data_IF_812469861406
#
_entry.id   IF_812469861406
#
_cell.length_a   1.000
_cell.length_b   1.000
_cell.length_c   1.000
_cell.angle_alpha   90.00
_cell.angle_beta   90.00
_cell.angle_gamma   90.00
#
_symmetry.space_group_name_H-M   'P 1'
#
loop_
_entity.id
_entity.type
_entity.pdbx_description
1 polymer ?
#
# COMPACT_ATOMS: atom_id res chain seq x y z
N UNK A 1 18.56 14.05 7.74
CA UNK A 1 17.28 13.80 5.98
C UNK A 1 17.48 12.58 5.61
N UNK A 2 18.09 11.52 6.06
CA UNK A 2 17.95 10.25 5.47
C UNK A 2 16.04 9.69 5.87
N UNK A 3 15.57 9.91 6.82
CA UNK A 3 14.35 10.05 7.47
C UNK A 3 12.96 9.51 6.29
N UNK A 4 12.88 11.44 6.04
CA UNK A 4 11.89 11.72 5.22
C UNK A 4 11.58 10.96 4.16
N UNK A 5 12.72 10.93 3.55
CA UNK A 5 13.04 9.94 2.00
C UNK A 5 12.49 8.53 2.27
N UNK A 6 12.74 7.60 3.39
CA UNK A 6 12.60 6.41 4.25
C UNK A 6 11.13 6.46 4.13
N UNK A 7 10.40 7.51 4.67
CA UNK A 7 9.47 7.22 4.74
C UNK A 7 8.14 7.21 4.06
N UNK A 8 9.05 8.15 3.11
CA UNK A 8 8.00 8.20 1.91
C UNK A 8 8.70 6.93 0.96
N UNK A 9 8.96 6.39 0.94
CA UNK A 9 9.80 5.01 0.64
C UNK A 9 8.68 4.09 0.89
N UNK A 10 8.53 3.88 2.13
CA UNK A 10 7.66 2.66 3.02
C UNK A 10 5.84 3.02 2.50
N UNK A 11 5.78 4.57 2.46
CA UNK A 11 4.76 4.96 2.55
C UNK A 11 3.86 4.41 1.10
N UNK A 12 4.49 4.48 -0.30
CA UNK A 12 4.62 4.43 -1.55
C UNK A 12 5.15 2.90 -2.20
N UNK A 13 5.57 2.22 -1.64
CA UNK A 13 6.10 0.73 -1.56
C UNK A 13 4.92 -0.30 -2.11
N UNK A 14 3.79 0.25 -1.48
CA UNK A 14 2.40 -0.44 -1.53
C UNK A 14 1.77 0.22 -3.11
N UNK A 15 1.85 1.49 -3.65
CA UNK A 15 1.16 2.10 -5.05
C UNK A 15 2.19 2.03 -6.43
N UNK A 16 1.47 0.76 -6.85
CA UNK A 16 2.32 0.33 -7.98
C UNK A 16 1.78 0.61 -9.35
N UNK A 17 2.17 1.09 -10.37
CA UNK A 17 1.90 1.19 -11.52
C UNK A 17 1.05 1.97 -12.81
N UNK A 18 0.14 3.04 -12.07
CA UNK A 18 0.29 4.31 -13.33
C UNK A 18 0.48 5.59 -13.33
N UNK A 19 1.86 5.57 -12.42
CA UNK A 19 2.24 6.85 -11.53
C UNK A 19 3.46 7.25 -12.68
N UNK A 20 3.77 6.21 -13.81
CA UNK A 20 4.97 6.26 -14.23
C UNK A 20 4.98 6.79 -15.75
N UNK A 21 3.26 6.67 -16.10
CA UNK A 21 3.41 7.55 -17.08
C UNK A 21 2.86 8.96 -17.08
N UNK A 22 2.25 8.91 -15.94
CA UNK A 22 1.88 10.40 -15.51
C UNK A 22 2.71 11.74 -15.18
N UNK A 23 3.96 11.13 -15.21
CA UNK A 23 4.99 12.41 -14.87
C UNK A 23 6.09 12.53 -16.04
N UNK A 24 6.56 13.44 -16.85
CA UNK A 24 6.62 14.82 -15.88
C UNK A 24 4.84 15.17 -15.40
N UNK A 25 4.81 15.77 -14.66
CA UNK A 25 3.64 16.36 -13.85
C UNK A 25 3.90 18.00 -13.60
N UNK A 26 3.05 19.02 -14.31
CA UNK A 26 2.99 20.20 -14.36
C UNK A 26 2.33 21.19 -13.13
N UNK A 27 2.80 21.86 -12.38
CA UNK A 27 1.60 22.43 -11.29
C UNK A 27 0.94 23.78 -12.51
N UNK A 28 -0.24 23.45 -12.68
CA UNK A 28 -0.91 24.66 -13.46
C UNK A 28 -1.20 26.37 -13.05
N UNK A 29 -0.62 26.83 -11.89
CA UNK A 29 -0.75 27.70 -11.03
C UNK A 29 0.71 28.27 -11.18
N UNK A 30 1.86 27.18 -10.91
CA UNK A 30 3.20 28.16 -10.77
C UNK A 30 3.70 27.98 -12.35
N UNK A 31 3.86 26.55 -12.86
CA UNK A 31 4.26 25.97 -13.76
C UNK A 31 5.28 25.11 -13.88
N UNK A 32 5.33 24.97 -11.87
CA UNK A 32 6.77 23.85 -11.94
C UNK A 32 6.61 22.89 -12.01
N UNK A 33 7.50 21.99 -12.45
CA UNK A 33 7.23 20.41 -13.15
C UNK A 33 8.34 19.51 -11.76
N UNK A 34 7.48 18.75 -11.73
CA UNK A 34 7.91 17.17 -11.01
C UNK A 34 7.93 16.28 -12.72
N UNK A 35 9.70 15.42 -11.92
CA UNK A 35 10.06 15.16 -12.76
C UNK A 35 9.37 13.62 -12.35
N UNK A 36 9.42 12.93 -11.71
CA UNK A 36 8.85 11.62 -11.13
C UNK A 36 7.83 11.76 -9.67
N UNK A 37 7.47 10.50 -9.33
CA UNK A 37 6.83 10.46 -8.17
C UNK A 37 7.60 10.81 -6.91
N UNK A 38 8.61 10.75 -7.00
CA UNK A 38 9.47 11.11 -5.47
C UNK A 38 9.91 12.50 -5.32
N UNK A 39 10.15 12.82 -6.64
CA UNK A 39 10.40 14.20 -6.84
C UNK A 39 8.86 15.24 -6.71
N UNK A 40 7.59 14.61 -7.52
CA UNK A 40 6.83 15.19 -6.73
C UNK A 40 6.43 15.04 -5.16
N UNK A 41 6.37 13.70 -4.47
CA UNK A 41 6.35 13.66 -2.72
C UNK A 41 7.48 14.67 -1.99
N UNK A 42 8.85 14.76 -2.97
CA UNK A 42 9.55 16.00 -2.23
C UNK A 42 9.77 17.19 -1.97
N UNK A 43 9.28 17.66 -2.86
CA UNK A 43 9.00 19.19 -3.35
C UNK A 43 7.21 19.90 -3.26
N UNK A 44 6.80 18.51 -3.01
CA UNK A 44 5.09 18.86 -2.83
C UNK A 44 4.82 18.80 -0.96
N UNK A 45 3.54 19.56 -0.37
CA UNK A 45 3.63 19.62 1.44
C UNK A 45 2.20 18.59 1.48
N UNK A 46 2.00 17.75 2.49
CA UNK A 46 0.76 16.84 3.26
C UNK A 46 -0.36 17.76 3.16
N UNK A 47 -1.29 17.47 2.85
CA UNK A 47 -2.81 18.27 3.22
C UNK A 47 -2.56 18.31 4.90
N UNK A 48 -3.25 19.66 5.19
CA UNK A 48 -2.79 19.72 6.87
C UNK A 48 -4.42 18.93 7.57
N UNK A 49 -3.90 17.69 8.62
CA UNK A 49 -4.99 17.22 9.39
C UNK A 49 -5.51 16.04 8.70
N UNK A 50 -4.47 15.34 7.59
CA UNK A 50 -5.07 14.36 6.48
C UNK A 50 -3.50 13.91 5.59
N UNK A 51 -3.79 12.17 5.25
CA UNK A 51 -2.46 11.72 4.69
C UNK A 51 -2.53 11.76 3.60
N UNK A 52 -3.49 12.93 2.70
CA UNK A 52 -3.83 13.60 1.31
C UNK A 52 -4.31 11.86 0.50
N UNK A 53 -4.76 10.85 1.22
CA UNK A 53 -4.51 9.69 0.36
C UNK A 53 -6.24 9.18 0.19
N UNK A 54 -7.45 9.15 -0.80
CA UNK A 54 -8.12 8.96 -0.93
C UNK A 54 -8.73 7.69 -1.96
N UNK A 55 -9.87 6.95 -1.32
CA UNK A 55 -10.21 5.53 -2.13
C UNK A 55 -11.66 6.06 -3.00
N UNK A 56 -10.75 5.84 -4.00
CA UNK A 56 -12.48 6.36 -5.23
C UNK A 56 -12.12 4.74 -6.02
N UNK A 57 -13.63 4.45 -6.36
CA UNK A 57 -13.72 3.69 -7.53
C UNK A 57 -13.89 4.17 -8.89
N UNK A 58 -13.19 3.71 -9.88
CA UNK A 58 -13.43 4.09 -11.46
C UNK A 58 -14.88 3.52 -11.74
N UNK A 59 -15.09 3.91 -13.20
CA UNK A 59 -16.38 3.48 -13.96
C UNK A 59 -16.38 1.36 -13.97
N UNK A 60 -14.82 1.15 -14.03
CA UNK A 60 -15.25 -0.59 -14.45
C UNK A 60 -15.11 -0.99 -12.40
N UNK A 61 -14.91 -0.14 -11.83
CA UNK A 61 -15.13 -1.16 -9.84
C UNK A 61 -13.48 -1.07 -9.63
N UNK A 62 -12.34 -0.69 -10.45
CA UNK A 62 -11.54 -1.05 -9.80
C UNK A 62 -11.02 0.32 -8.83
N UNK A 63 -10.39 -0.04 -7.61
CA UNK A 63 -10.33 0.56 -6.37
C UNK A 63 -9.24 1.29 -7.36
N UNK A 64 -9.40 3.07 -6.78
CA UNK A 64 -7.92 4.10 -7.42
C UNK A 64 -7.84 4.69 -6.35
N UNK A 65 -6.18 5.01 -6.18
CA UNK A 65 -6.06 5.78 -4.69
C UNK A 65 -5.33 6.84 -5.54
N UNK A 66 -6.40 8.11 -4.82
CA UNK A 66 -6.12 9.24 -5.11
C UNK A 66 -5.19 9.95 -3.81
N UNK A 67 -4.29 10.45 -4.23
CA UNK A 67 -2.97 11.51 -3.33
C UNK A 67 -3.22 12.81 -3.76
N UNK A 68 -3.83 13.93 -2.96
CA UNK A 68 -3.77 15.22 -2.92
C UNK A 68 -2.72 15.67 -1.97
N UNK A 69 -1.64 16.74 -2.72
CA UNK A 69 -0.48 17.49 -1.93
C UNK A 69 -0.80 19.05 -2.77
N UNK A 70 -0.23 19.54 -1.76
CA UNK A 70 0.03 21.18 -1.84
C UNK A 70 1.16 21.01 -2.39
N UNK A 71 1.44 21.77 -4.10
CA UNK A 71 2.78 22.83 -4.21
C UNK A 71 3.28 23.62 -3.23
N UNK A 72 4.00 24.37 -3.35
CA UNK A 72 4.53 25.35 -2.73
C UNK A 72 4.09 26.69 -2.27
N UNK A 73 3.34 26.53 -4.00
CA UNK A 73 2.93 27.81 -3.91
C UNK A 73 1.10 28.10 -3.51
N UNK A 74 0.67 26.76 -2.73
CA UNK A 74 -0.54 26.91 -2.48
C UNK A 74 -1.51 26.32 -3.34
N UNK A 75 -1.27 25.87 -4.13
CA UNK A 75 -2.18 25.15 -4.93
C UNK A 75 -1.88 23.41 -4.75
N UNK A 76 -3.17 22.82 -4.68
CA UNK A 76 -3.32 21.19 -4.73
C UNK A 76 -3.28 20.98 -5.70
N UNK A 77 -2.29 19.76 -5.56
CA UNK A 77 -2.48 18.50 -6.96
C UNK A 77 -2.63 18.00 -6.31
N UNK A 78 -3.62 16.59 -7.62
CA UNK A 78 -3.71 15.30 -7.68
C UNK A 78 -2.96 14.66 -8.47
N UNK A 79 -2.61 12.90 -7.81
CA UNK A 79 -1.76 12.33 -8.75
C UNK A 79 -2.77 10.54 -7.92
N UNK A 80 -3.13 10.07 -8.90
CA UNK A 80 -3.52 8.62 -9.45
C UNK A 80 -2.61 7.70 -9.03
N UNK A 81 -2.94 6.55 -8.09
CA UNK A 81 -2.52 5.46 -8.07
C UNK A 81 -3.08 4.32 -8.27
N UNK A 82 -3.11 2.91 -9.01
CA UNK A 82 -3.81 2.09 -9.22
C UNK A 82 -3.58 1.27 -7.95
N UNK A 83 -4.45 0.58 -7.53
CA UNK A 83 -4.60 -0.05 -6.13
C UNK A 83 -4.08 -1.40 -6.29
N UNK A 84 -2.69 -1.99 -6.04
CA UNK A 84 -2.25 -3.43 -6.25
C UNK A 84 -3.00 -4.34 -5.60
N UNK A 85 -3.85 -4.11 -4.83
CA UNK A 85 -4.68 -5.43 -4.27
C UNK A 85 -5.68 -5.93 -5.15
N UNK A 86 -5.37 -7.57 -4.89
CA UNK A 86 -6.26 -8.43 -5.93
C UNK A 86 -8.01 -7.99 -5.14
N UNK A 87 -8.82 -7.66 -5.96
CA UNK A 87 -10.21 -7.37 -5.81
C UNK A 87 -10.93 -8.89 -6.36
N UNK A 88 -10.27 -9.28 -7.18
CA UNK A 88 -10.99 -10.66 -7.49
C UNK A 88 -11.69 -11.32 -6.36
N UNK A 89 -12.51 -12.12 -6.68
CA UNK A 89 -12.94 -12.93 -5.28
C UNK A 89 -12.18 -13.41 -4.94
N UNK A 90 -11.22 -14.13 -5.64
CA UNK A 90 -10.34 -14.91 -5.12
C UNK A 90 -8.89 -14.45 -4.02
N UNK A 91 -8.68 -13.14 -4.47
CA UNK A 91 -8.07 -12.07 -3.72
C UNK A 91 -8.73 -11.68 -2.51
N UNK A 92 -9.83 -11.71 -2.47
CA UNK A 92 -10.61 -11.09 -1.46
C UNK A 92 -10.59 -12.49 -0.29
N UNK A 93 -11.34 -13.60 -0.70
CA UNK A 93 -11.10 -14.96 -0.31
C UNK A 93 -9.65 -15.44 0.24
N UNK A 94 -8.67 -14.80 -0.63
CA UNK A 94 -7.51 -15.24 0.17
C UNK A 94 -7.00 -14.05 1.57
N UNK A 95 -7.11 -12.95 1.62
CA UNK A 95 -7.66 -11.86 2.89
C UNK A 95 -8.14 -12.24 3.58
N UNK A 96 -9.51 -12.97 3.77
CA UNK A 96 -10.59 -12.86 4.08
C UNK A 96 -10.04 -14.39 5.61
N UNK A 97 -9.15 -15.20 4.31
CA UNK A 97 -9.00 -17.05 5.03
C UNK A 97 -7.43 -16.37 5.80
N UNK A 98 -6.43 -15.24 5.59
CA UNK A 98 -5.57 -15.15 6.14
C UNK A 98 -5.78 -14.18 7.25
N UNK A 99 -6.75 -13.14 7.58
CA UNK A 99 -7.49 -12.79 8.49
C UNK A 99 -8.34 -13.90 9.37
N UNK A 100 -8.70 -14.60 9.53
CA UNK A 100 -9.35 -15.84 9.71
C UNK A 100 -8.06 -16.61 10.78
N UNK A 101 -7.52 -17.01 10.20
CA UNK A 101 -5.67 -17.74 10.46
C UNK A 101 -5.11 -17.00 12.01
N UNK A 102 -4.95 -14.91 11.06
CA UNK A 102 -4.40 -14.51 12.46
C UNK A 102 -5.05 -14.60 13.16
N UNK A 103 -6.82 -14.04 13.16
CA UNK A 103 -7.41 -14.23 14.58
C UNK A 103 -7.01 -15.50 15.48
N UNK A 104 -7.29 -16.45 14.73
CA UNK A 104 -7.12 -18.10 15.27
C UNK A 104 -5.57 -18.18 16.06
N UNK A 105 -4.19 -17.45 15.64
CA UNK A 105 -2.98 -17.51 16.08
C UNK A 105 -3.28 -16.84 17.45
N UNK A 106 -3.55 -15.81 17.23
CA UNK A 106 -3.75 -14.44 18.51
C UNK A 106 -4.47 -15.32 19.89
N UNK A 107 -5.31 -15.56 19.23
CA UNK A 107 -6.56 -16.61 20.18
C UNK A 107 -5.68 -17.49 20.92
N UNK A 108 -4.85 -18.17 19.96
CA UNK A 108 -4.21 -19.21 20.88
C UNK A 108 -2.83 -18.62 21.51
N UNK A 109 -2.61 -17.41 22.09
CA UNK A 109 -1.77 -16.81 22.64
C UNK A 109 -0.36 -16.25 21.65
N UNK A 110 -0.57 -16.58 20.30
CA UNK A 110 1.02 -15.92 19.26
C UNK A 110 0.94 -14.41 19.26
N UNK A 111 1.69 -13.49 19.46
CA UNK A 111 2.04 -12.79 19.54
C UNK A 111 1.68 -12.28 17.74
N UNK A 112 1.04 -10.97 17.80
CA UNK A 112 0.33 -10.63 16.06
C UNK A 112 1.56 -10.84 15.39
N UNK A 113 2.53 -10.17 15.64
CA UNK A 113 4.16 -9.66 14.52
C UNK A 113 4.52 -11.06 14.23
N UNK A 114 4.37 -12.30 15.22
CA UNK A 114 4.92 -13.50 15.20
C UNK A 114 3.96 -14.09 14.13
N UNK A 115 2.70 -14.28 14.59
CA UNK A 115 1.77 -14.68 13.91
C UNK A 115 1.50 -14.24 12.39
N UNK A 116 1.41 -13.06 11.97
CA UNK A 116 1.87 -12.53 10.60
C UNK A 116 3.04 -12.89 9.86
N UNK A 117 4.34 -12.67 10.71
CA UNK A 117 5.28 -13.38 10.04
C UNK A 117 5.52 -14.82 9.57
N UNK A 118 5.17 -15.83 10.33
CA UNK A 118 5.15 -17.12 10.29
C UNK A 118 3.81 -17.62 9.13
N UNK A 119 2.86 -16.79 8.72
CA UNK A 119 1.86 -16.93 8.03
C UNK A 119 2.48 -16.79 6.47
N UNK A 120 2.92 -15.33 6.36
CA UNK A 120 3.58 -14.94 5.62
C UNK A 120 4.99 -15.47 5.16
N UNK A 121 5.71 -16.65 5.08
CA UNK A 121 6.55 -17.67 4.97
C UNK A 121 5.65 -18.69 4.27
N UNK A 122 4.70 -18.95 4.96
CA UNK A 122 4.21 -20.27 4.21
C UNK A 122 3.60 -19.91 2.66
N UNK A 123 2.84 -18.56 3.03
CA UNK A 123 2.47 -18.15 2.08
C UNK A 123 3.40 -17.81 0.76
N UNK A 124 4.32 -17.43 0.75
CA UNK A 124 5.65 -17.53 0.17
C UNK A 124 6.49 -18.60 -0.19
N UNK A 125 5.59 -19.85 0.11
CA UNK A 125 6.40 -21.30 -0.16
C UNK A 125 7.17 -21.85 1.04
N UNK A 126 7.54 -21.13 1.72
CA UNK A 126 8.66 -21.40 2.78
C UNK A 126 8.00 -22.10 4.02
N UNK A 127 8.17 -22.91 4.70
CA UNK A 127 8.15 -23.74 5.84
C UNK A 127 7.65 -22.87 7.18
N UNK A 128 6.91 -23.10 8.09
CA UNK A 128 7.16 -22.83 9.48
C UNK A 128 6.57 -24.12 10.15
N UNK A 129 7.45 -24.22 11.35
CA UNK A 129 7.71 -25.18 12.24
C UNK A 129 6.86 -24.64 13.02
N UNK A 130 6.50 -23.51 13.47
CA UNK A 130 6.01 -23.02 14.57
C UNK A 130 4.12 -23.20 14.80
N UNK A 131 3.75 -22.95 12.94
CA UNK A 131 2.27 -23.45 12.45
C UNK A 131 2.35 -24.84 12.38
N UNK A 132 2.97 -25.42 12.33
CA UNK A 132 3.08 -27.11 12.06
C UNK A 132 3.15 -27.53 13.16
N UNK A 133 3.55 -26.91 14.06
CA UNK A 133 3.73 -27.69 15.59
C UNK A 133 2.47 -27.81 15.96
N UNK A 134 1.59 -26.24 15.60
CA UNK A 134 0.23 -26.00 16.14
C UNK A 134 -1.13 -26.81 15.06
N UNK A 135 -0.24 -28.17 14.39
CA UNK A 135 -1.36 -28.77 13.15
C UNK A 135 -2.04 -27.82 12.10
N UNK A 136 -1.14 -26.79 11.92
CA UNK A 136 -1.78 -25.98 10.63
C UNK A 136 -0.56 -26.04 9.54
N UNK A 137 -1.48 -27.16 8.89
CA UNK A 137 -0.27 -27.26 7.48
C UNK A 137 -1.09 -26.45 6.43
N UNK A 138 -0.26 -25.24 5.36
CA UNK A 138 -1.06 -24.65 4.54
C UNK A 138 -0.16 -25.05 3.66
N UNK A 139 -0.90 -26.17 2.50
CA UNK A 139 -0.14 -26.48 1.43
C UNK A 139 -0.62 -25.51 0.30
N UNK A 140 0.73 -24.40 0.01
CA UNK A 140 0.63 -23.84 -0.87
C UNK A 140 0.36 -24.25 -2.26
N UNK A 141 -0.21 -24.82 -3.56
CA UNK A 141 -0.23 -25.07 -4.55
C UNK A 141 0.18 -24.26 -5.84
#
# INVERSE_FOLDING_TARGET
MADKKQLIAELYAGLQSLSSSAFPKRCRRCGREFRSVEDFLLQTEGLENSTGLKATADDQEQTLVELFRNCPCGSTLMEIFSDRRDMSPAGIERRENFGRLMTMLIADGMAAATARGELLKVLHGGDSPILRARGIDIRTH
#
